data_IF_643126470215
#
_entry.id   IF_643126470215
#
_cell.length_a   1.000
_cell.length_b   1.000
_cell.length_c   1.000
_cell.angle_alpha   90.00
_cell.angle_beta   90.00
_cell.angle_gamma   90.00
#
_symmetry.space_group_name_H-M   'P 1'
#
loop_
_entity.id
_entity.type
_entity.pdbx_description
1 polymer ?
#
# COMPACT_ATOMS: atom_id res chain seq x y z
N UNK A 1 7.29 -0.80 12.25
CA UNK A 1 6.97 0.07 11.06
C UNK A 1 5.71 -0.30 10.88
N UNK A 2 4.91 0.88 10.51
CA UNK A 2 3.51 1.38 10.21
C UNK A 2 3.03 1.13 8.89
N UNK A 3 2.30 0.53 7.90
CA UNK A 3 2.05 0.78 6.33
C UNK A 3 0.66 1.05 6.83
N UNK A 4 0.38 2.32 5.75
CA UNK A 4 -0.69 2.64 6.04
C UNK A 4 -1.44 3.13 4.35
N UNK A 5 -2.54 2.40 4.36
CA UNK A 5 -3.06 2.40 2.38
C UNK A 5 -4.08 4.05 2.57
N UNK A 6 -3.90 4.59 1.79
CA UNK A 6 -4.27 5.55 1.13
C UNK A 6 -4.88 5.59 0.27
N UNK A 7 -6.33 5.73 0.22
CA UNK A 7 -7.22 5.22 -1.13
C UNK A 7 -7.64 3.94 -1.74
N UNK A 8 -8.49 3.56 -2.20
CA UNK A 8 -8.92 2.24 -2.61
C UNK A 8 -9.25 1.63 -2.04
N UNK A 9 -9.33 0.19 -2.27
CA UNK A 9 -10.30 -0.84 -1.30
C UNK A 9 -9.83 -0.88 0.34
N UNK A 10 -8.44 -0.63 0.51
CA UNK A 10 -7.57 -0.78 1.64
C UNK A 10 -7.71 0.83 2.11
N UNK A 11 -8.01 2.04 2.09
CA UNK A 11 -8.53 3.07 2.05
C UNK A 11 -8.44 2.81 3.84
N UNK A 12 -7.51 3.07 5.11
CA UNK A 12 -7.31 3.29 6.30
C UNK A 12 -6.93 2.46 6.73
N UNK A 13 -6.93 1.08 6.11
CA UNK A 13 -6.19 -0.15 6.51
C UNK A 13 -4.50 0.42 7.04
N UNK A 14 -4.08 -0.11 8.37
CA UNK A 14 -2.67 -0.17 8.72
C UNK A 14 -2.12 -1.82 8.87
N UNK A 15 -1.10 -1.64 8.23
CA UNK A 15 -0.23 -3.31 9.17
C UNK A 15 0.85 -3.01 10.00
N UNK A 16 1.36 -3.55 10.16
CA UNK A 16 2.69 -3.73 10.77
C UNK A 16 3.81 -4.22 10.35
N UNK A 17 4.97 -4.08 9.72
CA UNK A 17 5.82 -4.28 9.13
C UNK A 17 7.20 -4.78 10.31
N UNK A 18 7.90 -5.40 9.89
CA UNK A 18 9.70 -5.31 10.44
C UNK A 18 10.03 -4.07 9.82
N UNK A 19 10.91 -3.48 10.47
CA UNK A 19 11.82 -2.50 10.22
C UNK A 19 12.99 -2.73 8.92
N UNK A 20 12.80 -4.02 8.24
CA UNK A 20 13.45 -4.13 6.92
C UNK A 20 12.98 -3.83 5.39
N UNK A 21 13.21 -3.15 4.77
CA UNK A 21 12.86 -3.14 3.38
C UNK A 21 11.47 -3.30 2.94
N UNK A 22 10.59 -2.30 3.24
CA UNK A 22 9.40 -2.25 2.88
C UNK A 22 9.65 -2.11 1.50
N UNK A 23 8.52 -2.79 0.68
CA UNK A 23 8.20 -2.52 -0.86
C UNK A 23 8.01 -1.29 -1.27
N UNK A 24 8.35 -0.97 -2.53
CA UNK A 24 8.17 0.37 -3.13
C UNK A 24 6.77 0.48 -3.30
N UNK A 25 6.19 -0.69 -3.98
CA UNK A 25 5.16 -0.94 -4.46
C UNK A 25 4.05 -2.22 -4.01
N UNK A 26 2.94 -2.30 -3.65
CA UNK A 26 2.38 -3.17 -2.79
C UNK A 26 1.36 -3.63 -3.93
N UNK A 27 1.30 -4.98 -4.49
CA UNK A 27 0.11 -5.43 -5.05
C UNK A 27 -1.26 -6.11 -4.37
N UNK A 28 -2.30 -5.84 -4.20
CA UNK A 28 -3.17 -6.38 -3.48
C UNK A 28 -4.45 -6.91 -4.32
N UNK A 29 -4.42 -8.22 -4.61
CA UNK A 29 -5.40 -9.16 -5.25
C UNK A 29 -6.84 -9.02 -4.42
N UNK A 30 -7.69 -8.53 -5.43
CA UNK A 30 -9.03 -8.61 -4.62
C UNK A 30 -10.18 -8.94 -6.14
N UNK A 31 -11.36 -10.19 -6.30
CA UNK A 31 -11.96 -10.70 -7.45
C UNK A 31 -11.10 -9.97 -8.61
N UNK A 32 -10.12 -11.04 -8.86
CA UNK A 32 -9.65 -10.94 -10.10
C UNK A 32 -8.99 -9.41 -10.46
N UNK A 33 -9.32 -8.27 -9.49
CA UNK A 33 -8.70 -7.04 -9.73
C UNK A 33 -7.47 -7.12 -8.94
N UNK A 34 -6.10 -6.33 -9.38
CA UNK A 34 -4.97 -6.23 -8.69
C UNK A 34 -4.92 -4.67 -8.48
N UNK A 35 -4.62 -4.41 -7.29
CA UNK A 35 -4.92 -2.67 -6.79
C UNK A 35 -3.75 -2.83 -6.46
N UNK A 36 -2.99 -1.52 -6.91
CA UNK A 36 -1.81 -1.07 -7.02
C UNK A 36 -1.52 -0.09 -6.29
N UNK A 37 -0.77 -0.20 -5.06
CA UNK A 37 -0.13 0.87 -3.95
C UNK A 37 1.53 1.53 -4.22
N UNK A 38 1.87 2.84 -4.00
CA UNK A 38 2.93 3.18 -4.22
C UNK A 38 3.51 3.51 -2.69
N UNK A 39 4.55 3.67 -2.38
CA UNK A 39 5.19 4.60 -1.33
C UNK A 39 5.63 5.66 -1.85
N UNK A 40 5.36 7.00 -1.56
CA UNK A 40 5.36 7.82 -2.48
C UNK A 40 7.01 9.17 -1.58
N UNK A 41 7.22 8.12 -0.59
CA UNK A 41 8.31 9.20 0.49
C UNK A 41 7.32 9.83 1.56
N UNK A 42 6.43 9.19 1.81
CA UNK A 42 5.63 10.21 3.29
C UNK A 42 5.68 9.50 4.12
N UNK A 43 6.77 9.55 4.70
CA UNK A 43 7.01 9.05 5.89
C UNK A 43 6.33 9.99 7.62
N UNK A 44 5.71 9.47 8.11
CA UNK A 44 5.24 10.97 9.00
C UNK A 44 5.15 10.28 10.58
N UNK A 45 5.33 10.39 11.55
CA UNK A 45 4.92 9.35 13.07
C UNK A 45 5.20 8.46 12.75
N UNK A 46 6.41 7.61 11.89
CA UNK A 46 6.75 6.06 12.02
C UNK A 46 5.63 5.66 11.24
N UNK A 47 5.03 6.22 10.31
CA UNK A 47 3.96 5.65 9.44
C UNK A 47 4.65 6.22 8.06
N UNK A 48 4.38 4.61 7.45
CA UNK A 48 4.61 5.27 5.61
C UNK A 48 2.97 4.73 5.41
N UNK A 49 2.94 6.03 4.62
CA UNK A 49 2.03 6.12 3.47
C UNK A 49 2.22 5.47 2.37
N UNK A 50 1.17 4.54 1.61
CA UNK A 50 0.72 3.85 0.17
C UNK A 50 -0.19 4.55 -0.50
N UNK A 51 0.04 5.23 -1.29
CA UNK A 51 -1.19 5.57 -1.87
C UNK A 51 -1.35 4.89 -3.06
N UNK A 52 -2.90 4.92 -3.33
CA UNK A 52 -3.47 4.24 -4.41
C UNK A 52 -3.27 4.68 -5.50
N UNK A 53 -2.77 4.28 -6.45
CA UNK A 53 -2.60 3.88 -8.05
C UNK A 53 -3.40 3.35 -9.24
N UNK A 54 -4.39 2.98 -8.59
CA UNK A 54 -5.31 2.67 -9.48
C UNK A 54 -5.37 1.03 -9.51
N UNK A 55 -6.27 0.70 -10.77
CA UNK A 55 -6.47 -1.04 -10.85
C UNK A 55 -5.66 -1.59 -12.28
N UNK A 56 -5.25 -2.77 -12.16
CA UNK A 56 -4.41 -3.74 -13.27
C UNK A 56 -5.31 -5.07 -12.92
N UNK A 57 -5.40 -5.35 -14.74
CA UNK A 57 -6.05 -6.62 -15.08
C UNK A 57 -5.25 -7.46 -14.35
N UNK A 58 -5.61 -8.63 -14.07
CA UNK A 58 -4.80 -9.53 -13.64
C UNK A 58 -4.79 -10.94 -14.57
N UNK A 59 -4.03 -11.02 -15.17
CA UNK A 59 -3.94 -12.07 -16.58
C UNK A 59 -2.67 -13.17 -16.56
#
# INVERSE_FOLDING_TARGET
MILRFVGGPKDGHEYELPPIDAPLVIRVRSGGVVHVYEFLGDRSGGVERYEYQGEQNDE
#
